data_IF_029456115702
#
_entry.id   IF_029456115702
#
_cell.length_a   1.000
_cell.length_b   1.000
_cell.length_c   1.000
_cell.angle_alpha   90.00
_cell.angle_beta   90.00
_cell.angle_gamma   90.00
#
_symmetry.space_group_name_H-M   'P 1'
#
loop_
_entity.id
_entity.type
_entity.pdbx_description
1 polymer ?
#
# COMPACT_ATOMS: atom_id res chain seq x y z
N UNK A 1 12.91 5.43 0.11
CA UNK A 1 11.92 6.63 -1.04
C UNK A 1 12.94 6.01 -1.98
N UNK A 2 11.89 5.30 -3.53
CA UNK A 2 12.47 5.19 -4.12
C UNK A 2 13.28 6.13 -5.14
N UNK A 3 13.06 6.96 -5.12
CA UNK A 3 14.23 7.81 -5.88
C UNK A 3 15.89 7.32 -5.55
N UNK A 4 16.02 6.59 -4.52
CA UNK A 4 17.22 5.91 -4.20
C UNK A 4 17.73 4.90 -5.58
N UNK A 5 16.61 3.84 -5.77
CA UNK A 5 16.78 2.63 -6.90
C UNK A 5 16.93 3.28 -8.36
N UNK A 6 16.95 4.30 -8.58
CA UNK A 6 16.81 4.77 -9.72
C UNK A 6 18.65 4.51 -10.86
N UNK A 7 18.68 3.61 -11.47
CA UNK A 7 19.82 3.27 -12.46
C UNK A 7 20.71 2.30 -11.79
N UNK A 8 19.85 1.18 -10.94
CA UNK A 8 20.25 0.28 -10.48
C UNK A 8 20.21 -1.22 -11.26
N UNK A 9 21.55 -1.86 -12.20
CA UNK A 9 21.60 -2.83 -12.75
C UNK A 9 20.55 -4.00 -12.58
N UNK A 10 19.49 -4.20 -12.24
CA UNK A 10 18.16 -4.63 -12.21
C UNK A 10 17.11 -4.26 -12.89
N UNK A 11 17.25 -2.41 -13.28
CA UNK A 11 16.10 -2.01 -14.06
C UNK A 11 16.46 -2.58 -15.26
N UNK A 12 17.11 -3.24 -16.17
CA UNK A 12 17.27 -3.61 -17.67
C UNK A 12 16.11 -4.98 -17.20
N UNK A 13 15.80 -5.36 -16.38
CA UNK A 13 15.14 -6.91 -16.24
C UNK A 13 13.77 -6.65 -15.45
N UNK A 14 13.56 -5.22 -14.98
CA UNK A 14 12.21 -5.37 -14.00
C UNK A 14 11.70 -4.11 -14.90
N UNK A 15 10.78 -3.82 -15.19
CA UNK A 15 9.33 -2.72 -15.67
C UNK A 15 8.36 -2.59 -15.02
N UNK A 16 8.21 -1.93 -14.05
CA UNK A 16 6.89 -1.42 -13.39
C UNK A 16 5.66 -1.24 -14.76
N UNK A 17 4.65 -2.03 -14.60
CA UNK A 17 4.34 -1.79 -15.98
C UNK A 17 2.30 -1.05 -15.16
N UNK A 18 2.57 -0.73 -13.91
CA UNK A 18 1.49 -0.25 -13.06
C UNK A 18 1.34 -0.72 -11.85
N UNK A 19 0.59 0.25 -11.19
CA UNK A 19 0.38 -0.12 -9.33
C UNK A 19 0.41 1.28 -8.58
N UNK A 20 -0.13 0.92 -7.62
CA UNK A 20 -0.56 2.34 -6.43
C UNK A 20 -0.37 2.09 -5.37
N UNK A 21 -0.40 3.37 -4.86
CA UNK A 21 -0.37 3.56 -3.02
C UNK A 21 -1.56 3.19 -2.84
N UNK A 22 -1.72 2.21 -1.30
CA UNK A 22 -2.75 1.88 -0.96
C UNK A 22 -2.60 2.29 0.85
N UNK A 23 -3.78 2.87 1.44
CA UNK A 23 -3.79 2.81 2.50
C UNK A 23 -4.54 1.80 3.51
N UNK A 24 -3.44 1.01 4.07
CA UNK A 24 -3.83 -0.14 5.02
C UNK A 24 -5.01 0.43 6.25
N UNK A 25 -6.17 -0.18 6.41
CA UNK A 25 -7.03 0.26 7.13
C UNK A 25 -6.17 -0.31 8.65
N UNK A 26 -6.56 0.43 9.81
CA UNK A 26 -6.89 -0.45 11.20
C UNK A 26 -7.29 -1.47 11.43
N UNK A 27 -6.90 -2.64 12.18
CA UNK A 27 -7.68 -3.98 12.71
C UNK A 27 -8.72 -4.08 12.75
N UNK A 28 -9.36 -4.79 13.15
CA UNK A 28 -10.86 -5.02 13.42
C UNK A 28 -10.72 -5.64 15.02
N UNK A 29 -11.87 -4.93 15.74
CA UNK A 29 -10.82 -5.09 17.16
C UNK A 29 -11.32 -6.44 17.74
N UNK A 30 -12.91 -6.76 17.03
CA UNK A 30 -13.57 -7.56 18.00
C UNK A 30 -14.57 -7.89 16.51
N UNK A 31 -15.24 -8.98 17.10
CA UNK A 31 -16.33 -9.54 16.27
C UNK A 31 -17.77 -9.17 16.27
N UNK A 32 -17.91 -7.57 16.31
CA UNK A 32 -18.95 -6.86 16.25
C UNK A 32 -18.84 -5.52 15.57
N UNK A 33 -17.57 -4.97 15.05
CA UNK A 33 -16.69 -4.63 13.67
C UNK A 33 -16.53 -5.05 13.16
N UNK A 34 -16.20 -3.73 11.77
CA UNK A 34 -15.78 -4.31 10.68
C UNK A 34 -14.83 -2.95 9.97
N UNK A 35 -14.07 -3.72 9.13
CA UNK A 35 -12.74 -2.82 8.22
C UNK A 35 -13.34 -1.99 7.77
N UNK A 36 -12.40 -0.61 7.95
CA UNK A 36 -13.02 0.98 7.65
C UNK A 36 -14.25 1.34 8.72
N UNK A 37 -14.56 0.89 9.33
CA UNK A 37 -15.62 1.71 10.36
C UNK A 37 -15.39 2.93 10.72
N UNK A 38 -13.74 2.43 11.20
CA UNK A 38 -13.65 3.79 12.03
C UNK A 38 -13.27 5.33 11.07
N UNK A 39 -13.02 4.77 9.66
CA UNK A 39 -12.92 5.66 8.46
C UNK A 39 -14.43 6.09 7.89
N UNK A 40 -15.43 5.57 8.14
CA UNK A 40 -16.65 5.56 8.09
C UNK A 40 -17.31 7.21 9.07
N UNK A 41 -17.25 6.46 10.18
CA UNK A 41 -17.88 7.37 11.47
C UNK A 41 -16.73 8.69 11.73
N UNK A 42 -15.88 8.77 10.98
CA UNK A 42 -15.09 9.69 11.22
C UNK A 42 -15.19 10.97 10.04
#
# INVERSE_FOLDING_TARGET
>A
MQKRLNGEALEEYVKPIGGGYFFVLPGVIDDRHYLGQSLLEA
#
